data_IF_282944793791
#
_entry.id   IF_282944793791
#
_cell.length_a   1.000
_cell.length_b   1.000
_cell.length_c   1.000
_cell.angle_alpha   90.00
_cell.angle_beta   90.00
_cell.angle_gamma   90.00
#
_symmetry.space_group_name_H-M   'P 1'
#
loop_
_entity.id
_entity.type
_entity.pdbx_description
1 polymer ?
#
# COMPACT_ATOMS: atom_id res chain seq x y z
N UNK A 1 24.79 -33.73 1.14
CA UNK A 1 23.81 -33.60 0.24
C UNK A 1 22.49 -34.95 1.88
N UNK A 2 22.77 -35.17 2.49
CA UNK A 2 22.00 -36.02 3.48
C UNK A 2 21.19 -34.98 4.05
N UNK A 3 21.98 -33.50 5.14
CA UNK A 3 21.32 -33.10 5.67
C UNK A 3 20.07 -31.75 4.93
N UNK A 4 20.20 -31.65 4.08
CA UNK A 4 18.96 -31.31 3.43
C UNK A 4 17.82 -32.46 2.92
N UNK A 5 18.33 -33.60 2.72
CA UNK A 5 17.35 -34.08 2.41
C UNK A 5 16.19 -34.56 4.24
N UNK A 6 16.92 -34.80 4.84
CA UNK A 6 16.47 -35.09 6.46
C UNK A 6 15.90 -34.11 7.09
N UNK A 7 16.19 -32.41 6.66
CA UNK A 7 15.47 -31.51 6.65
C UNK A 7 13.58 -31.40 6.15
N UNK A 8 13.74 -31.38 4.71
CA UNK A 8 12.52 -31.55 3.98
C UNK A 8 11.63 -32.91 4.28
N UNK A 9 12.80 -33.91 4.83
CA UNK A 9 11.35 -34.93 5.53
C UNK A 9 10.94 -34.38 6.48
N UNK A 10 11.68 -33.87 7.60
CA UNK A 10 11.17 -33.64 8.55
C UNK A 10 10.17 -32.29 8.99
N UNK A 11 10.35 -31.62 7.47
CA UNK A 11 9.54 -30.39 7.50
C UNK A 11 7.96 -30.97 6.70
N UNK A 12 8.25 -31.42 6.22
CA UNK A 12 6.90 -31.81 5.56
C UNK A 12 6.01 -33.53 6.28
N UNK A 13 6.81 -33.83 6.75
CA UNK A 13 6.47 -35.20 7.53
C UNK A 13 6.07 -34.86 9.17
N UNK A 14 6.21 -34.45 9.64
CA UNK A 14 6.15 -34.35 10.95
C UNK A 14 5.33 -32.91 11.12
N UNK A 15 3.76 -33.02 12.22
CA UNK A 15 3.23 -32.27 12.51
C UNK A 15 3.72 -30.57 13.30
N UNK A 16 4.88 -30.55 13.69
CA UNK A 16 5.69 -29.56 14.26
C UNK A 16 6.64 -28.71 12.90
N UNK A 17 6.86 -29.88 12.09
CA UNK A 17 7.15 -28.89 10.90
C UNK A 17 6.80 -28.10 9.82
N UNK A 18 5.05 -28.81 10.02
CA UNK A 18 4.38 -28.09 8.84
C UNK A 18 4.21 -26.73 9.46
N UNK A 19 3.88 -26.85 10.75
CA UNK A 19 3.48 -25.53 11.37
C UNK A 19 4.64 -24.66 11.70
N UNK A 20 5.78 -24.90 11.87
CA UNK A 20 6.71 -24.11 11.47
C UNK A 20 6.92 -23.35 10.11
N UNK A 21 6.44 -24.22 9.04
CA UNK A 21 6.20 -23.84 7.62
C UNK A 21 5.11 -22.89 7.61
N UNK A 22 4.35 -23.08 8.13
CA UNK A 22 2.75 -22.08 8.11
C UNK A 22 3.42 -20.67 8.61
N UNK A 23 3.92 -21.00 10.29
CA UNK A 23 4.05 -20.01 11.29
C UNK A 23 5.44 -19.23 10.10
N UNK A 24 6.55 -19.89 9.20
CA UNK A 24 7.14 -18.98 8.50
C UNK A 24 6.14 -18.41 7.14
N UNK A 25 5.47 -19.22 6.31
CA UNK A 25 4.97 -18.44 5.69
C UNK A 25 3.80 -17.29 5.82
N UNK A 26 3.54 -17.20 7.15
CA UNK A 26 2.83 -16.10 7.71
C UNK A 26 3.76 -15.13 7.65
N UNK A 27 4.92 -15.51 8.70
CA UNK A 27 5.79 -14.08 8.76
C UNK A 27 6.64 -13.65 7.34
N UNK A 28 7.15 -14.15 6.40
CA UNK A 28 7.75 -14.17 5.15
C UNK A 28 6.39 -12.89 4.73
N UNK A 29 4.89 -13.51 4.53
CA UNK A 29 3.94 -11.90 4.01
C UNK A 29 3.66 -11.22 4.91
N UNK A 30 3.84 -10.92 6.42
CA UNK A 30 3.71 -10.21 7.03
C UNK A 30 5.27 -8.90 6.68
N UNK A 31 6.33 -9.70 6.77
CA UNK A 31 7.42 -8.75 6.47
C UNK A 31 7.48 -8.08 4.83
N UNK A 32 6.58 -8.84 3.86
CA UNK A 32 6.54 -7.78 2.44
C UNK A 32 4.95 -7.11 2.84
N UNK A 33 3.89 -7.27 3.83
CA UNK A 33 2.91 -6.37 3.90
C UNK A 33 3.84 -5.28 4.52
N UNK A 34 4.38 -5.37 5.02
CA UNK A 34 5.34 -3.94 6.29
C UNK A 34 6.22 -3.50 4.94
N UNK A 35 6.81 -4.15 4.35
CA UNK A 35 7.92 -3.01 3.32
C UNK A 35 6.20 -2.25 2.46
N UNK A 36 5.58 -2.90 1.71
CA UNK A 36 4.47 -2.40 0.88
C UNK A 36 4.04 -0.79 1.82
N UNK A 37 3.70 -1.26 3.07
CA UNK A 37 3.28 -0.20 3.91
C UNK A 37 4.03 0.86 4.23
N UNK A 38 6.03 0.16 4.19
CA UNK A 38 6.94 1.36 4.45
C UNK A 38 6.81 2.15 2.75
N UNK A 39 6.58 1.38 2.01
CA UNK A 39 6.88 2.13 0.70
C UNK A 39 6.06 3.19 0.07
N UNK A 40 4.54 2.60 0.63
CA UNK A 40 3.26 3.43 0.37
C UNK A 40 3.08 4.57 0.79
N UNK A 41 4.02 4.66 2.02
CA UNK A 41 3.76 5.90 3.23
C UNK A 41 4.64 6.68 2.96
N UNK A 42 5.66 6.49 2.02
CA UNK A 42 6.59 7.51 1.43
C UNK A 42 6.01 8.14 -0.10
N UNK A 43 5.15 7.05 -1.00
CA UNK A 43 4.38 8.05 -1.83
C UNK A 43 3.04 8.53 -1.75
N UNK A 44 2.63 8.08 -0.68
CA UNK A 44 1.35 9.13 -0.31
C UNK A 44 1.97 9.92 0.60
N UNK A 45 2.90 10.58 1.24
CA UNK A 45 3.30 11.20 2.12
C UNK A 45 2.86 12.25 1.72
N UNK A 46 1.68 13.08 2.22
CA UNK A 46 0.89 14.03 1.87
C UNK A 46 2.07 15.29 1.73
N UNK A 47 2.12 15.40 0.38
CA UNK A 47 3.37 16.37 -0.44
C UNK A 47 2.44 17.71 0.12
N UNK A 48 2.55 18.68 0.77
CA UNK A 48 2.10 19.68 0.47
C UNK A 48 2.25 20.57 -0.40
N UNK A 49 1.29 21.11 -1.26
CA UNK A 49 1.41 21.82 -2.63
C UNK A 49 1.95 22.66 -2.86
N UNK A 50 3.43 22.08 -4.10
CA UNK A 50 4.45 22.92 -4.62
C UNK A 50 3.68 23.45 -5.39
N UNK A 51 4.61 24.83 -5.48
CA UNK A 51 4.13 25.95 -6.51
C UNK A 51 4.36 25.14 -8.07
N UNK A 52 4.92 24.28 -8.22
CA UNK A 52 4.75 23.61 -10.24
C UNK A 52 3.41 22.25 -9.68
N UNK A 53 2.49 22.34 -9.00
CA UNK A 53 1.46 21.45 -8.80
C UNK A 53 0.55 21.81 -9.73
N UNK A 54 -0.27 21.31 -10.61
CA UNK A 54 -1.01 21.49 -11.82
C UNK A 54 -2.42 22.13 -11.42
N UNK A 55 -2.19 23.35 -10.98
CA UNK A 55 -3.95 24.02 -10.87
C UNK A 55 -4.46 24.31 -12.09
N UNK A 56 -5.74 23.13 -12.10
CA UNK A 56 -6.58 23.26 -13.37
C UNK A 56 -7.37 24.41 -13.38
N UNK A 57 -7.13 25.45 -12.39
CA UNK A 57 -8.03 27.15 -12.04
C UNK A 57 -6.59 27.67 -12.11
N UNK A 58 -5.60 27.90 -12.49
CA UNK A 58 -4.35 29.15 -12.15
C UNK A 58 -4.29 29.37 -13.58
N UNK A 59 -4.61 28.66 -14.65
CA UNK A 59 -4.48 28.84 -15.62
C UNK A 59 -5.39 29.19 -17.12
N UNK A 60 -6.64 29.73 -16.29
CA UNK A 60 -7.45 30.55 -16.83
C UNK A 60 -8.27 31.61 -16.46
N UNK A 61 -8.16 32.72 -17.27
CA UNK A 61 -8.62 34.37 -16.84
C UNK A 61 -9.79 34.36 -16.51
N UNK A 62 -10.20 34.52 -15.46
CA UNK A 62 -11.73 35.37 -14.91
C UNK A 62 -12.94 34.47 -15.30
N UNK A 63 -13.39 33.84 -14.65
CA UNK A 63 -14.73 33.40 -14.94
C UNK A 63 -15.45 32.44 -13.20
N UNK A 64 -15.27 33.53 -12.21
CA UNK A 64 -15.91 33.26 -10.94
C UNK A 64 -17.81 32.71 -11.00
N UNK A 65 -18.14 31.58 -12.51
CA UNK A 65 -19.53 31.33 -12.84
C UNK A 65 -19.90 30.14 -12.76
N UNK A 66 -19.17 29.16 -12.41
CA UNK A 66 -19.74 27.84 -12.84
C UNK A 66 -20.35 27.19 -11.78
N UNK A 67 -19.96 26.94 -10.32
CA UNK A 67 -21.01 26.11 -9.17
C UNK A 67 -21.63 26.89 -8.48
N UNK A 68 -21.82 28.55 -7.92
CA UNK A 68 -22.38 29.05 -7.48
C UNK A 68 -23.90 29.05 -8.36
N UNK A 69 -24.35 28.08 -9.36
CA UNK A 69 -25.49 28.81 -9.32
C UNK A 69 -26.57 27.30 -9.29
N UNK A 70 -25.64 26.32 -8.59
CA UNK A 70 -26.42 25.00 -8.19
C UNK A 70 -26.66 25.36 -6.39
N UNK A 71 -26.08 25.87 -6.19
CA UNK A 71 -26.55 26.54 -4.35
C UNK A 71 -27.79 27.18 -4.33
N UNK A 72 -28.36 28.30 -5.22
CA UNK A 72 -29.43 29.19 -5.21
C UNK A 72 -30.45 28.49 -5.37
N UNK A 73 -30.79 27.70 -6.12
CA UNK A 73 -32.32 26.80 -6.01
C UNK A 73 -32.85 25.86 -4.92
N UNK A 74 -31.67 25.77 -3.96
CA UNK A 74 -32.33 25.25 -2.40
C UNK A 74 -32.45 26.21 -1.45
N UNK A 75 -33.52 27.44 -1.85
CA UNK A 75 -33.97 28.55 -0.91
C UNK A 75 -35.21 28.58 -0.73
#
# INVERSE_FOLDING_TARGET
MDAVSQFFTWLFNDKAGVICLLLGGVMLFFIIAWFLESKTRKQYFNHAKSKDDWNLFDGDDDSESGWSAFDEDNK
#
